data_IF_990109890429
#
_entry.id   IF_990109890429
#
_cell.length_a   1.000
_cell.length_b   1.000
_cell.length_c   1.000
_cell.angle_alpha   90.00
_cell.angle_beta   90.00
_cell.angle_gamma   90.00
#
_symmetry.space_group_name_H-M   'P 1'
#
loop_
_entity.id
_entity.type
_entity.pdbx_description
1 polymer ?
#
# COMPACT_ATOMS: atom_id res chain seq x y z
N UNK A 1 2.59 -34.53 0.98
CA UNK A 1 3.25 -33.44 0.29
C UNK A 1 4.03 -32.05 0.98
N UNK A 2 5.43 -32.10 0.85
CA UNK A 2 5.88 -31.01 1.55
C UNK A 2 5.65 -29.63 0.33
N UNK A 3 4.93 -29.48 -0.37
CA UNK A 3 5.05 -28.47 -1.09
C UNK A 3 3.88 -27.28 -1.16
N UNK A 4 2.47 -27.74 -0.25
CA UNK A 4 1.78 -27.07 0.18
C UNK A 4 2.06 -25.81 0.58
N UNK A 5 2.76 -25.47 1.44
CA UNK A 5 3.73 -24.66 1.86
C UNK A 5 3.84 -23.64 1.02
N UNK A 6 5.23 -24.43 0.45
CA UNK A 6 5.99 -23.64 -0.62
C UNK A 6 5.04 -23.15 -1.63
N UNK A 7 4.21 -23.70 -2.04
CA UNK A 7 3.38 -23.51 -2.92
C UNK A 7 2.53 -22.08 -2.76
N UNK A 8 1.92 -22.12 -1.55
CA UNK A 8 1.42 -21.13 -0.59
C UNK A 8 2.23 -19.83 -0.53
N UNK A 9 3.66 -19.87 -0.15
CA UNK A 9 4.19 -18.59 -0.22
C UNK A 9 5.04 -18.12 -1.59
N UNK A 10 4.90 -19.09 -2.67
CA UNK A 10 5.22 -18.50 -3.66
C UNK A 10 3.73 -17.74 -4.42
N UNK A 11 2.67 -18.05 -4.24
CA UNK A 11 1.70 -17.19 -4.88
C UNK A 11 1.37 -15.98 -4.96
N UNK A 12 1.91 -15.29 -3.75
CA UNK A 12 2.14 -14.08 -3.40
C UNK A 12 3.47 -13.24 -3.34
N UNK A 13 3.43 -12.96 -4.91
CA UNK A 13 4.87 -11.92 -4.97
C UNK A 13 4.75 -10.01 -4.92
N UNK A 14 5.64 -9.79 -4.31
CA UNK A 14 5.81 -8.29 -4.86
C UNK A 14 6.82 -7.70 -5.23
N UNK A 15 6.51 -6.92 -6.43
CA UNK A 15 7.78 -6.18 -7.00
C UNK A 15 7.88 -4.97 -7.02
N UNK A 16 8.78 -4.36 -7.10
CA UNK A 16 8.95 -2.90 -7.00
C UNK A 16 8.81 -2.18 -8.74
N UNK A 17 7.94 -1.83 -9.20
CA UNK A 17 7.79 -1.53 -10.75
C UNK A 17 8.84 -0.48 -11.57
N UNK A 18 9.50 -1.36 -12.36
CA UNK A 18 9.88 -0.59 -13.38
C UNK A 18 9.09 -0.58 -14.58
N UNK A 19 9.14 -1.99 -15.45
CA UNK A 19 8.07 -1.75 -16.62
C UNK A 19 6.66 -0.89 -16.78
N UNK A 20 6.57 -0.62 -18.07
CA UNK A 20 5.09 0.71 -17.70
C UNK A 20 3.82 -0.20 -17.78
N UNK A 21 3.95 -1.63 -18.24
CA UNK A 21 2.89 -2.12 -18.49
C UNK A 21 2.27 -3.06 -16.56
N UNK A 22 3.51 -3.00 -15.77
CA UNK A 22 3.24 -3.40 -14.68
C UNK A 22 2.50 -1.26 -13.90
N UNK A 23 2.94 -0.82 -13.89
CA UNK A 23 2.22 0.38 -13.62
C UNK A 23 0.91 0.51 -13.96
N UNK A 24 0.86 0.24 -15.55
CA UNK A 24 -0.62 0.31 -15.76
C UNK A 24 -1.43 -1.11 -14.97
N UNK A 25 -1.03 -1.83 -14.64
CA UNK A 25 -1.82 -2.91 -13.72
C UNK A 25 -1.87 -1.70 -12.59
N UNK A 26 -0.82 -1.72 -11.70
CA UNK A 26 -1.11 -0.73 -10.64
C UNK A 26 -1.80 0.47 -11.22
N UNK A 27 -2.22 1.14 -11.80
CA UNK A 27 -3.37 2.34 -11.65
C UNK A 27 -4.39 1.60 -12.08
N UNK A 28 -4.84 0.75 -12.49
CA UNK A 28 -6.15 -0.25 -12.74
C UNK A 28 -6.53 -0.73 -11.37
N UNK A 29 -5.72 -1.46 -10.15
CA UNK A 29 -6.03 -1.89 -9.13
C UNK A 29 -6.39 -0.49 -8.30
N UNK A 30 -5.69 0.48 -8.42
CA UNK A 30 -5.98 1.99 -7.45
C UNK A 30 -6.77 2.40 -8.13
N UNK A 31 -7.58 2.11 -9.18
CA UNK A 31 -8.88 2.43 -10.05
C UNK A 31 -10.39 2.11 -9.65
N UNK A 32 -9.82 0.75 -9.59
CA UNK A 32 -11.27 -0.23 -9.15
C UNK A 32 -11.14 0.00 -7.47
N UNK A 33 -10.39 0.14 -6.78
CA UNK A 33 -10.53 0.14 -5.43
C UNK A 33 -10.87 1.74 -4.98
N UNK A 34 -9.63 2.54 -5.28
CA UNK A 34 -10.22 4.31 -4.93
C UNK A 34 -11.12 5.07 -5.72
N UNK A 35 -11.23 4.71 -6.83
CA UNK A 35 -12.69 4.79 -7.45
C UNK A 35 -13.47 4.64 -7.74
N UNK A 36 -13.75 3.48 -8.11
CA UNK A 36 -14.93 3.29 -8.09
C UNK A 36 -15.46 2.39 -7.17
N UNK A 37 -14.68 1.56 -6.41
CA UNK A 37 -15.42 1.09 -5.44
C UNK A 37 -15.84 2.19 -3.84
N UNK A 38 -14.41 2.85 -3.61
CA UNK A 38 -14.17 4.17 -2.27
C UNK A 38 -15.11 5.82 -2.87
N UNK A 39 -15.09 5.63 -4.59
CA UNK A 39 -15.82 6.83 -4.80
C UNK A 39 -14.76 8.08 -4.86
N UNK A 40 -13.55 8.17 -4.16
CA UNK A 40 -12.49 9.07 -4.12
C UNK A 40 -12.09 9.63 -5.95
N UNK A 41 -12.55 10.99 -5.72
CA UNK A 41 -12.53 12.09 -6.98
C UNK A 41 -11.02 11.56 -7.92
N UNK A 42 -10.64 11.16 -9.17
CA UNK A 42 -9.98 10.42 -9.85
C UNK A 42 -8.78 11.29 -10.08
N UNK A 43 -9.01 12.60 -9.93
CA UNK A 43 -8.17 13.89 -9.93
C UNK A 43 -7.23 13.90 -8.39
N UNK A 44 -7.83 13.20 -7.22
CA UNK A 44 -6.76 13.39 -6.47
C UNK A 44 -6.10 11.94 -5.84
N UNK A 45 -6.59 11.02 -6.35
CA UNK A 45 -6.13 9.44 -6.74
C UNK A 45 -4.58 9.24 -7.58
N UNK A 46 -4.73 10.05 -8.54
CA UNK A 46 -3.90 10.55 -9.17
C UNK A 46 -2.31 11.26 -9.00
N UNK A 47 -2.56 12.15 -7.75
CA UNK A 47 -1.53 13.16 -7.43
C UNK A 47 -0.02 12.15 -7.66
N UNK A 48 0.69 12.90 -7.32
CA UNK A 48 2.53 12.65 -7.18
C UNK A 48 2.76 11.37 -7.69
N UNK A 49 2.28 10.86 -8.64
CA UNK A 49 2.67 9.88 -9.93
C UNK A 49 4.28 9.85 -9.88
N UNK A 50 4.66 10.53 -10.67
CA UNK A 50 6.20 10.76 -10.65
C UNK A 50 7.20 10.57 -9.89
N UNK A 51 6.83 10.96 -8.50
CA UNK A 51 7.55 11.04 -7.47
C UNK A 51 7.59 9.82 -6.24
N UNK A 52 6.70 9.50 -7.05
CA UNK A 52 6.42 7.90 -6.26
C UNK A 52 7.32 6.58 -6.39
N UNK A 53 8.32 5.77 -5.70
CA UNK A 53 8.13 4.52 -5.97
C UNK A 53 6.80 3.47 -5.76
N UNK A 54 6.66 2.76 -6.75
CA UNK A 54 5.38 2.27 -6.83
C UNK A 54 5.99 0.30 -6.71
N UNK A 55 4.87 -0.30 -6.14
CA UNK A 55 4.97 -1.94 -5.84
C UNK A 55 3.60 -2.42 -6.45
N UNK A 56 3.92 -3.64 -7.11
CA UNK A 56 2.79 -4.14 -7.14
C UNK A 56 2.67 -5.99 -6.13
N UNK A 57 1.86 -6.00 -6.31
CA UNK A 57 1.56 -7.59 -5.50
C UNK A 57 0.72 -8.29 -6.57
N UNK A 58 1.42 -9.70 -6.95
CA UNK A 58 0.28 -10.64 -7.97
C UNK A 58 0.15 -11.81 -6.82
N UNK A 59 -1.00 -12.35 -7.08
CA UNK A 59 -1.48 -13.53 -6.71
C UNK A 59 -1.53 -14.69 -7.73
N UNK A 60 -0.59 -15.58 -7.78
CA UNK A 60 -0.35 -16.02 -9.26
C UNK A 60 -0.21 -15.93 -10.38
N UNK A 61 0.66 -15.01 -10.02
CA UNK A 61 0.99 -13.84 -11.60
C UNK A 61 -0.29 -12.85 -11.98
N UNK A 62 -1.68 -13.14 -11.02
CA UNK A 62 -2.32 -12.35 -11.06
C UNK A 62 -2.77 -10.77 -10.05
N UNK A 63 -2.55 -9.40 -11.05
CA UNK A 63 -2.26 -8.03 -10.30
C UNK A 63 -3.67 -8.48 -8.99
N UNK A 64 -2.89 -8.02 -7.61
CA UNK A 64 -4.12 -8.23 -6.78
C UNK A 64 -3.82 -7.13 -5.80
N UNK A 65 -3.11 -6.22 -5.70
CA UNK A 65 -2.59 -5.41 -4.89
C UNK A 65 -1.15 -4.25 -5.55
N UNK A 66 -1.40 -3.17 -4.60
CA UNK A 66 -0.40 -1.97 -5.05
C UNK A 66 -0.01 -1.02 -3.87
N UNK A 67 0.42 -0.72 -3.85
CA UNK A 67 1.27 0.59 -3.16
C UNK A 67 2.18 1.21 -3.27
N UNK A 68 2.85 2.20 -2.37
CA UNK A 68 3.49 3.45 -3.17
C UNK A 68 4.19 3.90 -2.14
N UNK A 69 5.33 4.57 -1.91
CA UNK A 69 6.09 5.52 -1.11
C UNK A 69 6.80 6.63 -1.67
N UNK A 70 6.67 7.70 -1.01
CA UNK A 70 7.16 8.97 -1.49
C UNK A 70 8.12 9.89 -0.36
N UNK A 71 9.17 10.62 -0.78
CA UNK A 71 9.87 11.22 0.01
C UNK A 71 8.97 13.10 -0.10
N UNK A 72 8.30 13.19 1.21
CA UNK A 72 7.92 14.83 1.47
C UNK A 72 8.87 15.73 2.30
N UNK A 73 8.41 17.29 2.44
CA UNK A 73 9.27 17.86 3.43
C UNK A 73 9.33 16.99 4.84
N UNK A 74 8.33 16.16 5.35
CA UNK A 74 8.19 15.90 6.54
C UNK A 74 9.12 14.48 6.82
N UNK A 75 8.90 14.08 5.69
CA UNK A 75 9.62 12.59 5.87
C UNK A 75 9.47 11.32 4.49
N UNK A 76 9.11 10.21 4.78
CA UNK A 76 9.15 9.16 4.02
C UNK A 76 7.41 8.69 4.15
N UNK A 77 6.62 9.53 3.18
CA UNK A 77 4.75 9.12 3.12
C UNK A 77 4.85 7.48 2.35
N UNK A 78 3.81 6.34 3.20
CA UNK A 78 3.40 5.29 2.71
C UNK A 78 2.28 5.77 2.23
N UNK A 79 1.80 5.28 0.84
CA UNK A 79 0.04 5.58 0.44
C UNK A 79 0.15 4.82 -0.63
N UNK A 80 -1.43 4.57 -0.72
CA UNK A 80 -2.35 4.05 -2.09
C UNK A 80 -1.92 2.61 -1.64
N UNK A 81 -2.50 1.60 -0.77
CA UNK A 81 -2.09 0.85 -0.55
C UNK A 81 -3.48 -0.05 -0.81
N UNK A 82 -3.41 -0.57 -1.82
CA UNK A 82 -5.02 -0.77 -2.20
C UNK A 82 -4.91 -2.66 -2.52
N UNK A 83 -6.14 -3.52 -2.63
CA UNK A 83 -6.05 -4.62 -2.58
C UNK A 83 -7.06 -4.89 -3.52
N UNK A 84 -7.61 -5.54 -4.45
CA UNK A 84 -8.88 -5.75 -5.18
C UNK A 84 -9.65 -7.13 -4.25
N UNK A 85 -10.80 -6.68 -4.04
CA UNK A 85 -11.39 -7.42 -3.39
C UNK A 85 -11.58 -8.82 -3.52
N UNK A 86 -11.32 -9.69 -4.46
CA UNK A 86 -11.93 -10.58 -4.47
C UNK A 86 -9.91 -11.54 -4.03
N UNK A 87 -8.76 -10.34 -3.65
CA UNK A 87 -7.79 -10.96 -3.08
C UNK A 87 -7.19 -10.67 -1.64
N UNK A 88 -8.48 -10.01 -1.32
CA UNK A 88 -8.55 -9.66 0.67
C UNK A 88 -8.91 -10.89 1.05
N UNK A 89 -8.18 -10.75 2.73
CA UNK A 89 -8.39 -12.04 3.50
C UNK A 89 -6.59 -12.91 3.12
N UNK A 90 -6.21 -12.49 2.39
CA UNK A 90 -4.90 -13.31 1.95
C UNK A 90 -3.44 -12.69 1.99
N UNK A 91 -3.86 -12.00 2.99
CA UNK A 91 -2.82 -11.06 3.62
C UNK A 91 -1.73 -10.60 2.32
N UNK A 92 -2.17 -10.03 1.21
CA UNK A 92 -1.89 -9.30 0.36
C UNK A 92 -0.75 -7.67 0.73
N UNK A 93 -2.10 -6.76 1.39
CA UNK A 93 -1.69 -5.59 2.16
C UNK A 93 -0.26 -6.27 3.18
N UNK A 94 -0.49 -6.56 4.26
CA UNK A 94 0.58 -7.39 4.92
C UNK A 94 1.99 -7.41 4.07
N UNK A 95 1.93 -7.91 3.02
CA UNK A 95 3.22 -8.02 2.34
C UNK A 95 3.65 -7.23 1.60
N UNK A 96 2.43 -6.72 0.84
CA UNK A 96 3.03 -4.95 0.35
C UNK A 96 3.87 -4.30 1.38
N UNK A 97 3.46 -4.35 2.69
CA UNK A 97 3.70 -3.17 3.69
C UNK A 97 5.64 -3.93 3.62
N UNK A 98 5.39 -4.80 4.11
CA UNK A 98 6.50 -5.39 4.26
C UNK A 98 7.54 -4.90 3.32
N UNK A 99 7.40 -4.93 2.23
CA UNK A 99 8.27 -4.78 0.93
C UNK A 99 8.17 -3.40 0.80
N UNK A 100 7.36 -2.49 1.23
CA UNK A 100 7.69 -0.77 1.24
C UNK A 100 8.51 -0.50 2.29
N UNK A 101 8.18 -1.14 3.28
CA UNK A 101 9.33 -0.75 4.55
C UNK A 101 10.66 -1.19 4.33
N UNK A 102 10.70 -2.27 3.47
CA UNK A 102 11.96 -3.17 3.29
C UNK A 102 13.09 -2.07 2.19
N UNK A 103 12.37 -1.24 0.97
CA UNK A 103 12.73 -0.89 0.09
C UNK A 103 12.76 0.91 0.57
N UNK A 104 12.17 1.36 1.90
CA UNK A 104 12.97 2.92 2.53
C UNK A 104 14.57 3.04 2.78
N UNK A 105 14.80 4.24 2.45
CA UNK A 105 16.64 4.22 2.84
C UNK A 105 16.77 3.91 4.27
N UNK A 106 17.82 3.72 4.86
CA UNK A 106 18.26 2.84 5.59
C UNK A 106 18.09 4.30 6.83
N UNK A 107 18.56 5.35 6.73
CA UNK A 107 18.22 6.34 7.16
C UNK A 107 17.03 7.49 7.12
N UNK A 108 15.69 6.90 7.08
CA UNK A 108 14.86 7.18 7.02
C UNK A 108 14.18 7.38 8.37
N UNK A 109 14.50 8.60 9.04
CA UNK A 109 14.12 9.40 10.21
C UNK A 109 12.77 9.05 10.49
N UNK A 110 11.69 9.68 9.42
CA UNK A 110 10.56 10.24 9.80
C UNK A 110 9.28 9.28 8.49
N UNK A 111 8.41 7.98 9.33
CA UNK A 111 8.03 7.33 8.24
C UNK A 111 6.49 7.11 8.77
N UNK A 112 5.48 7.62 7.46
CA UNK A 112 3.94 8.06 8.32
C UNK A 112 3.19 7.73 7.17
N UNK A 113 1.97 7.65 7.43
CA UNK A 113 0.95 7.20 6.70
C UNK A 113 -0.03 7.88 7.11
N UNK A 114 -1.57 7.79 6.12
CA UNK A 114 -2.82 8.50 6.55
C UNK A 114 -3.30 7.12 6.17
N UNK A 115 -3.94 6.50 7.84
CA UNK A 115 -4.19 5.42 7.62
C UNK A 115 -6.11 5.06 7.98
N UNK A 116 -6.85 4.69 6.69
CA UNK A 116 -8.49 4.99 6.64
C UNK A 116 -8.78 3.69 7.83
N UNK A 117 -9.78 4.10 8.46
CA UNK A 117 -9.74 3.53 10.18
C UNK A 117 -9.85 2.13 10.10
N UNK A 118 -10.39 1.28 8.96
CA UNK A 118 -10.17 -0.02 9.36
C UNK A 118 -9.09 -0.60 8.61
N UNK A 119 -7.94 0.35 8.38
CA UNK A 119 -6.60 -0.47 8.26
C UNK A 119 -5.56 0.04 9.62
N UNK A 120 -6.06 0.65 10.76
CA UNK A 120 -5.14 1.28 11.52
C UNK A 120 -4.95 -0.37 12.34
N UNK A 121 -5.53 -1.30 12.99
CA UNK A 121 -5.37 -2.48 13.42
C UNK A 121 -3.83 -3.07 12.44
N UNK A 122 -3.75 -3.19 10.85
CA UNK A 122 -2.64 -4.25 10.25
C UNK A 122 -1.58 -2.83 10.50
N UNK A 123 -1.56 -1.66 10.47
CA UNK A 123 -0.48 -0.63 10.27
C UNK A 123 0.17 -0.67 11.93
N UNK A 124 -0.51 -1.16 12.89
CA UNK A 124 -0.01 -1.18 14.38
C UNK A 124 0.70 -2.53 14.52
N UNK A 125 0.02 -3.35 14.06
CA UNK A 125 1.52 -4.86 13.67
C UNK A 125 2.35 -4.61 13.49
N UNK A 126 2.79 -3.36 12.82
CA UNK A 126 4.20 -3.06 11.62
C UNK A 126 4.77 -2.11 12.50
N UNK A 127 4.64 -1.63 13.48
CA UNK A 127 5.04 -0.49 14.52
C UNK A 127 4.47 0.55 13.91
N UNK A 128 3.85 0.97 13.41
CA UNK A 128 2.68 2.28 13.03
C UNK A 128 1.95 2.21 14.36
N UNK A 129 1.98 3.73 15.10
CA UNK A 129 0.97 4.14 16.38
C UNK A 129 0.38 5.41 15.62
N UNK A 130 -0.54 6.04 16.05
CA UNK A 130 -1.68 6.94 15.55
C UNK A 130 -0.98 8.19 16.58
N UNK A 131 -1.21 9.29 15.42
CA UNK A 131 -0.14 10.54 16.30
C UNK A 131 -1.32 11.51 15.51
N UNK A 132 -2.44 12.26 16.76
CA UNK A 132 -3.18 13.34 16.92
C UNK A 132 -4.74 12.65 16.44
N UNK A 133 -6.23 13.23 15.92
CA UNK A 133 -7.04 12.71 15.77
C UNK A 133 -7.57 12.39 14.78
N UNK A 134 -8.51 11.77 14.68
CA UNK A 134 -9.26 11.50 13.35
C UNK A 134 -9.49 12.63 12.38
N UNK A 135 -9.13 12.46 10.95
CA UNK A 135 -9.76 13.49 10.12
C UNK A 135 -9.81 12.88 9.07
N UNK A 136 -10.97 13.67 8.20
CA UNK A 136 -11.04 13.28 6.55
C UNK A 136 -10.47 13.62 5.53
N UNK A 137 -10.43 12.68 4.59
CA UNK A 137 -9.36 12.96 3.72
C UNK A 137 -10.49 11.94 1.87
N UNK A 138 -11.05 12.80 1.53
CA UNK A 138 -11.30 12.00 0.05
C UNK A 138 -12.99 11.52 0.58
N UNK A 139 -13.35 12.15 1.89
CA UNK A 139 -14.55 11.33 2.04
C UNK A 139 -14.29 10.44 3.51
N UNK A 140 -13.47 10.15 3.46
CA UNK A 140 -13.20 8.81 4.16
C UNK A 140 -12.03 9.44 5.69
N UNK A 141 -12.93 8.57 6.84
CA UNK A 141 -11.83 9.04 8.07
C UNK A 141 -10.66 8.49 8.14
N UNK A 142 -9.64 9.14 8.65
CA UNK A 142 -8.64 8.66 8.80
C UNK A 142 -7.33 8.80 10.19
N UNK A 143 -6.76 8.37 10.07
CA UNK A 143 -5.43 8.78 11.30
C UNK A 143 -4.19 8.60 10.46
N UNK A 144 -3.37 9.93 11.04
CA UNK A 144 -1.84 9.83 10.89
C UNK A 144 -0.93 8.57 11.76
N UNK A 145 -0.28 7.93 11.12
CA UNK A 145 0.30 6.98 11.83
C UNK A 145 1.49 7.41 11.34
N UNK A 146 2.91 7.00 12.64
CA UNK A 146 4.37 7.13 12.43
C UNK A 146 4.95 5.69 12.66
N UNK A 147 5.65 5.07 12.01
CA UNK A 147 6.25 4.25 12.12
C UNK A 147 7.27 4.66 13.02
N UNK A 148 7.92 3.29 14.38
CA UNK A 148 8.40 3.87 15.70
C UNK A 148 9.17 1.90 15.38
N UNK A 149 10.74 2.04 15.25
CA UNK A 149 11.27 1.13 14.91
C UNK A 149 11.92 0.88 16.68
#
# INVERSE_FOLDING_TARGET
MKDDKNITEKVIRISKVIAPEDLEAVFAIRREVFVEEQRCPPELEWEYEDESIHFLATVHSIPAGAARWRKTDKGYKLERFAVLKQFRGMRVGQELLKAVLIDLPENAEYVYLHAQLAAVNLYKKFGFKEEGEQFEEAGIMHYKMVHYS
#
